data_IF_465929165090
#
_entry.id   IF_465929165090
#
_cell.length_a   1.000
_cell.length_b   1.000
_cell.length_c   1.000
_cell.angle_alpha   90.00
_cell.angle_beta   90.00
_cell.angle_gamma   90.00
#
_symmetry.space_group_name_H-M   'P 1'
#
loop_
_entity.id
_entity.type
_entity.pdbx_description
1 polymer ?
#
# COMPACT_ATOMS: atom_id res chain seq x y z
N UNK A 1 -5.35 -12.42 23.14
CA UNK A 1 -4.74 -13.47 22.42
C UNK A 1 -4.99 -13.23 20.49
N UNK A 2 -4.42 -12.20 20.27
CA UNK A 2 -4.52 -11.80 18.59
C UNK A 2 -4.01 -12.76 18.14
N UNK A 3 -5.26 -13.45 17.13
CA UNK A 3 -5.35 -14.69 16.06
C UNK A 3 -3.90 -14.43 15.05
N UNK A 4 -2.71 -15.26 14.66
CA UNK A 4 -1.29 -14.90 14.07
C UNK A 4 -2.05 -15.20 12.85
N UNK A 5 -3.21 -14.82 12.40
CA UNK A 5 -3.86 -15.17 10.84
C UNK A 5 -4.54 -13.82 10.62
N UNK A 6 -4.47 -12.90 10.89
CA UNK A 6 -5.21 -11.60 10.69
C UNK A 6 -4.53 -10.92 8.86
N UNK A 7 -5.88 -11.18 8.64
CA UNK A 7 -6.03 -10.89 7.35
C UNK A 7 -5.56 -8.86 7.20
N UNK A 8 -5.73 -8.14 7.86
CA UNK A 8 -4.90 -6.83 7.95
C UNK A 8 -3.66 -6.38 7.97
N UNK A 9 -2.82 -7.83 8.68
CA UNK A 9 -1.55 -7.50 8.22
C UNK A 9 -0.88 -7.13 6.97
N UNK A 10 -1.44 -7.62 6.06
CA UNK A 10 -1.26 -7.05 4.78
C UNK A 10 -1.79 -5.38 4.24
N UNK A 11 -2.53 -5.50 4.85
CA UNK A 11 -2.90 -3.80 4.95
C UNK A 11 -1.76 -2.60 5.91
N UNK A 12 -1.61 -2.98 7.00
CA UNK A 12 0.04 -2.18 7.23
C UNK A 12 0.66 -2.52 6.23
N UNK A 13 1.62 -3.67 5.78
CA UNK A 13 2.27 -3.77 4.99
C UNK A 13 2.09 -2.80 3.57
N UNK A 14 0.77 -2.77 3.04
CA UNK A 14 0.58 -2.21 1.93
C UNK A 14 0.76 -0.69 2.61
N UNK A 15 0.12 -0.27 3.61
CA UNK A 15 0.25 1.37 4.41
C UNK A 15 1.73 1.95 4.13
N UNK A 16 2.29 0.71 4.99
CA UNK A 16 3.75 1.51 5.41
C UNK A 16 4.72 1.76 3.74
N UNK A 17 4.46 0.28 3.04
CA UNK A 17 4.97 0.35 1.87
C UNK A 17 4.56 2.00 0.82
N UNK A 18 3.35 2.58 1.09
CA UNK A 18 2.56 3.36 0.25
C UNK A 18 3.12 4.93 0.84
N UNK A 19 3.21 5.06 2.68
CA UNK A 19 4.39 6.01 2.78
C UNK A 19 5.75 6.44 2.74
N UNK A 20 6.64 5.03 2.19
CA UNK A 20 7.70 4.85 1.86
C UNK A 20 8.04 5.23 0.09
N UNK A 21 7.04 4.64 -0.29
CA UNK A 21 6.98 5.57 -1.74
C UNK A 21 5.99 5.91 -2.57
N UNK A 22 5.95 7.47 -2.09
CA UNK A 22 5.01 8.28 -2.39
C UNK A 22 4.60 8.47 -4.12
N UNK A 23 5.41 7.99 -4.82
CA UNK A 23 5.55 7.32 -6.31
C UNK A 23 4.79 6.32 -6.55
N UNK A 24 4.51 5.36 -5.58
CA UNK A 24 3.45 4.25 -5.81
C UNK A 24 1.78 4.98 -5.36
N UNK A 25 1.79 5.59 -4.37
CA UNK A 25 0.82 6.46 -3.66
C UNK A 25 0.10 7.28 -4.49
N UNK A 26 0.81 7.88 -5.27
CA UNK A 26 0.38 8.85 -6.55
C UNK A 26 -0.60 7.98 -7.48
N UNK A 27 0.02 6.77 -8.23
CA UNK A 27 -0.51 5.93 -9.17
C UNK A 27 -1.64 4.96 -8.34
N UNK A 28 -1.74 4.96 -6.82
CA UNK A 28 -2.52 4.68 -6.37
C UNK A 28 -4.15 4.97 -6.53
N UNK A 29 -3.49 6.50 -6.01
CA UNK A 29 -4.62 7.73 -6.04
C UNK A 29 -5.54 8.04 -7.55
N UNK A 30 -4.84 8.21 -8.60
CA UNK A 30 -5.06 7.95 -10.21
C UNK A 30 -5.75 6.75 -10.31
N UNK A 31 -5.63 5.57 -10.08
CA UNK A 31 -5.98 4.31 -10.32
C UNK A 31 -7.55 4.36 -9.54
N UNK A 32 -7.71 4.52 -8.22
CA UNK A 32 -8.88 4.99 -7.63
C UNK A 32 -9.99 6.21 -8.30
N UNK A 33 -9.48 7.23 -8.99
CA UNK A 33 -10.17 8.45 -9.45
C UNK A 33 -10.97 7.74 -10.84
N UNK A 34 -9.98 6.88 -11.82
CA UNK A 34 -10.40 6.23 -12.87
C UNK A 34 -11.23 5.17 -12.78
N UNK A 35 -10.92 4.10 -11.71
CA UNK A 35 -12.27 4.00 -11.19
C UNK A 35 -13.21 4.13 -10.69
N UNK A 36 -13.74 5.41 -9.84
CA UNK A 36 -14.61 5.54 -9.39
C UNK A 36 -15.69 6.17 -10.35
N UNK A 37 -14.91 6.60 -11.98
CA UNK A 37 -15.40 7.04 -13.26
C UNK A 37 -15.95 5.79 -13.80
N UNK A 38 -15.70 4.64 -14.03
CA UNK A 38 -15.62 3.42 -13.95
C UNK A 38 -16.84 2.95 -13.81
N UNK A 39 -16.65 2.27 -12.53
CA UNK A 39 -17.47 1.79 -11.85
C UNK A 39 -18.30 2.15 -10.96
N UNK A 40 -19.19 3.87 -11.16
CA UNK A 40 -19.98 4.63 -10.41
C UNK A 40 -21.29 3.71 -10.15
N UNK A 41 -21.39 2.51 -10.68
CA UNK A 41 -22.83 1.81 -10.43
C UNK A 41 -22.56 0.46 -10.32
N UNK A 42 -21.05 -0.07 -10.34
CA UNK A 42 -20.54 -1.46 -9.91
C UNK A 42 -19.77 -1.53 -8.67
N UNK A 43 -20.36 -1.86 -7.49
CA UNK A 43 -19.26 -1.58 -6.55
C UNK A 43 -18.72 -2.94 -6.20
N UNK A 44 -18.96 -3.83 -7.20
CA UNK A 44 -18.40 -5.58 -6.97
C UNK A 44 -17.47 -5.40 -7.79
N UNK A 45 -17.08 -4.58 -9.32
CA UNK A 45 -16.20 -4.09 -10.09
C UNK A 45 -15.23 -3.30 -9.47
N UNK A 46 -15.96 -2.32 -9.07
CA UNK A 46 -14.76 -1.61 -8.15
C UNK A 46 -14.13 -1.62 -7.04
N UNK A 47 -14.48 -2.91 -6.71
CA UNK A 47 -13.80 -4.01 -5.52
C UNK A 47 -12.57 -4.99 -6.14
N UNK A 48 -13.16 -5.40 -6.96
CA UNK A 48 -12.16 -6.49 -7.81
C UNK A 48 -11.04 -5.91 -8.47
N UNK A 49 -11.28 -4.25 -9.48
CA UNK A 49 -10.28 -4.11 -9.87
C UNK A 49 -8.86 -3.50 -9.05
N UNK A 50 -9.42 -2.87 -7.87
CA UNK A 50 -8.39 -2.61 -7.10
C UNK A 50 -7.63 -3.96 -5.81
N UNK A 51 -8.08 -4.98 -6.30
CA UNK A 51 -7.65 -5.96 -5.51
C UNK A 51 -6.01 -6.35 -6.49
N UNK A 52 -6.15 -6.56 -7.38
CA UNK A 52 -5.49 -6.90 -8.08
C UNK A 52 -3.71 -5.76 -8.07
N UNK A 53 -4.38 -4.39 -8.04
CA UNK A 53 -3.33 -3.45 -7.60
C UNK A 53 -2.79 -3.61 -6.03
N UNK A 54 -3.70 -3.25 -5.05
CA UNK A 54 -3.16 -3.92 -3.54
C UNK A 54 -2.44 -5.18 -3.52
N UNK A 55 -3.09 -6.29 -4.37
CA UNK A 55 -1.85 -7.53 -3.86
C UNK A 55 -0.53 -7.50 -4.46
N UNK A 56 -0.61 -6.48 -5.80
CA UNK A 56 0.85 -6.19 -6.45
C UNK A 56 1.60 -5.89 -5.55
N UNK A 57 1.22 -4.90 -5.27
CA UNK A 57 1.73 -3.78 -3.97
C UNK A 57 1.98 -4.58 -2.86
N UNK A 58 0.96 -5.39 -2.19
CA UNK A 58 1.36 -5.95 -0.58
C UNK A 58 2.40 -6.60 -1.25
N UNK A 59 2.18 -7.81 -2.25
CA UNK A 59 3.85 -8.40 -1.87
C UNK A 59 5.03 -8.02 -2.55
N UNK A 60 4.97 -7.10 -3.45
CA UNK A 60 6.37 -5.84 -3.16
C UNK A 60 6.70 -5.66 -1.78
N UNK A 61 5.69 -4.69 -0.78
CA UNK A 61 6.24 -4.92 0.56
C UNK A 61 6.49 -6.02 0.74
N UNK A 62 6.22 -6.99 0.96
CA UNK A 62 6.38 -7.93 2.05
C UNK A 62 7.83 -8.74 1.55
N UNK A 63 8.34 -8.42 -0.08
CA UNK A 63 9.61 -8.78 -0.38
C UNK A 63 10.73 -7.61 -0.11
N UNK A 64 10.02 -6.23 0.26
CA UNK A 64 10.87 -4.77 0.39
C UNK A 64 11.01 -5.16 2.31
N UNK A 65 10.17 -5.81 2.75
CA UNK A 65 10.59 -5.54 4.44
C UNK A 65 10.97 -7.44 4.72
N UNK A 66 10.21 -7.99 3.91
CA UNK A 66 11.13 -9.37 3.85
C UNK A 66 12.74 -9.66 4.05
N UNK A 67 13.06 -9.13 2.83
CA UNK A 67 14.71 -8.60 2.41
C UNK A 67 15.37 -7.53 4.00
N UNK A 68 14.42 -6.52 4.63
CA UNK A 68 15.04 -5.81 5.36
C UNK A 68 15.27 -6.88 6.86
N UNK A 69 14.47 -8.03 6.96
CA UNK A 69 14.52 -9.12 8.36
C UNK A 69 16.05 -9.12 7.99
N UNK A 70 16.44 -9.65 6.51
CA UNK A 70 17.41 -10.76 6.62
C UNK A 70 18.88 -9.50 6.60
N UNK A 71 18.31 -8.38 6.90
CA UNK A 71 19.82 -7.25 6.71
C UNK A 71 19.37 -6.79 7.70
N UNK A 72 19.40 -6.93 9.13
CA UNK A 72 18.66 -6.52 10.54
C UNK A 72 18.84 -5.20 10.80
N UNK A 73 17.33 -4.67 11.52
CA UNK A 73 17.13 -3.24 12.82
C UNK A 73 18.24 -1.93 12.16
N UNK A 74 17.13 -1.34 11.29
CA UNK A 74 17.39 -0.07 11.10
C UNK A 74 16.04 0.31 11.18
N UNK A 75 15.23 0.01 11.83
CA UNK A 75 13.77 1.01 12.02
C UNK A 75 14.08 2.48 11.99
N UNK A 76 14.54 3.37 11.58
CA UNK A 76 15.50 4.66 11.85
C UNK A 76 14.95 5.53 10.53
N UNK A 77 14.07 6.32 10.85
CA UNK A 77 13.41 7.64 10.04
C UNK A 77 12.32 7.97 9.30
N UNK A 78 11.17 7.54 9.57
CA UNK A 78 9.85 8.57 9.17
C UNK A 78 9.83 9.75 10.30
N UNK A 79 10.55 10.53 9.99
CA UNK A 79 10.71 12.04 10.61
C UNK A 79 11.82 12.40 9.25
N UNK A 80 11.26 13.19 8.34
CA UNK A 80 11.38 14.39 7.62
C UNK A 80 10.86 14.33 6.16
N UNK A 81 10.03 14.69 5.52
CA UNK A 81 9.39 15.36 4.34
C UNK A 81 8.08 15.45 4.40
N UNK A 82 7.53 17.00 4.83
CA UNK A 82 6.54 17.61 5.06
C UNK A 82 7.00 18.72 4.53
N UNK A 83 7.15 19.37 3.54
CA UNK A 83 7.77 20.49 2.87
C UNK A 83 7.49 20.16 1.21
N UNK A 84 6.18 20.41 0.62
CA UNK A 84 5.73 22.09 -0.43
C UNK A 84 6.34 21.95 -1.60
N UNK A 85 6.28 22.18 -2.91
CA UNK A 85 5.39 23.42 -3.25
C UNK A 85 4.32 23.12 -4.41
N UNK A 86 3.37 23.58 -4.61
CA UNK A 86 3.18 25.07 -5.12
C UNK A 86 3.50 25.67 -6.01
#
# INVERSE_FOLDING_TARGET
MIEGHFEHWDRLFFRDYLIEHPEVAQEYGALKLEFSQIHQNDRVAYTKAKADFILGVTEAAKEHYGKAVALGSDFCRVSECRAEEK
#
